data_IF_795422455964
#
_entry.id   IF_795422455964
#
_cell.length_a   1.000
_cell.length_b   1.000
_cell.length_c   1.000
_cell.angle_alpha   90.00
_cell.angle_beta   90.00
_cell.angle_gamma   90.00
#
_symmetry.space_group_name_H-M   'P 1'
#
loop_
_entity.id
_entity.type
_entity.pdbx_description
1 polymer ?
#
# COMPACT_ATOMS: atom_id res chain seq x y z
N UNK A 1 17.52 22.10 4.49
CA UNK A 1 17.61 21.02 5.31
C UNK A 1 17.77 19.67 4.50
N UNK A 2 18.49 18.89 4.46
CA UNK A 2 18.85 17.55 3.82
C UNK A 2 17.29 16.71 4.62
N UNK A 3 17.14 15.36 4.06
CA UNK A 3 16.07 14.63 4.22
C UNK A 3 16.31 13.84 5.38
N UNK A 4 16.08 13.48 6.45
CA UNK A 4 16.50 12.61 7.45
C UNK A 4 16.27 10.93 7.31
N UNK A 5 16.97 10.38 7.61
CA UNK A 5 16.88 9.04 7.06
C UNK A 5 15.33 8.13 6.96
N UNK A 6 14.68 8.82 7.73
CA UNK A 6 13.46 8.14 8.19
C UNK A 6 12.80 8.31 6.71
N UNK A 7 12.70 9.95 6.87
CA UNK A 7 12.49 10.27 5.29
C UNK A 7 12.06 9.79 3.79
N UNK A 8 14.08 9.42 3.81
CA UNK A 8 14.51 9.15 2.61
C UNK A 8 14.09 7.57 2.51
N UNK A 9 14.02 6.56 3.69
CA UNK A 9 13.24 5.20 3.63
C UNK A 9 11.82 5.35 3.35
N UNK A 10 10.85 6.47 3.64
CA UNK A 10 9.87 6.57 3.32
C UNK A 10 9.36 7.25 1.69
N UNK A 11 10.45 7.63 1.12
CA UNK A 11 10.07 8.05 -0.06
C UNK A 11 10.51 6.53 -1.18
N UNK A 12 11.38 6.30 -0.48
CA UNK A 12 11.40 4.67 -1.77
C UNK A 12 10.26 3.56 -1.31
N UNK A 13 10.08 4.27 -0.41
CA UNK A 13 8.57 3.18 -0.38
C UNK A 13 7.14 3.85 -0.83
N UNK A 14 7.40 5.04 -1.14
CA UNK A 14 6.14 5.55 -1.56
C UNK A 14 6.53 5.49 -3.35
N UNK A 15 7.65 5.30 -3.33
CA UNK A 15 8.27 5.83 -5.24
C UNK A 15 7.84 3.66 -5.34
N UNK A 16 8.29 2.72 -4.96
CA UNK A 16 7.61 1.51 -4.86
C UNK A 16 6.62 1.47 -5.08
N UNK A 17 5.67 2.00 -4.46
CA UNK A 17 3.90 1.90 -4.13
C UNK A 17 3.64 2.26 -5.60
N UNK A 18 4.16 3.83 -5.81
CA UNK A 18 3.72 4.22 -7.25
C UNK A 18 4.06 3.47 -8.87
N UNK A 19 5.20 2.74 -8.08
CA UNK A 19 5.63 2.06 -9.67
C UNK A 19 5.32 1.10 -10.05
N UNK A 20 4.53 0.10 -8.17
CA UNK A 20 3.85 -1.08 -8.79
C UNK A 20 2.46 -0.95 -8.85
N UNK A 21 1.88 0.03 -8.69
CA UNK A 21 0.20 0.55 -9.07
C UNK A 21 0.15 1.13 -11.01
N UNK A 22 0.76 1.29 -10.90
CA UNK A 22 1.07 2.09 -12.52
C UNK A 22 1.62 1.14 -12.82
N UNK A 23 1.70 -0.43 -13.36
CA UNK A 23 1.44 -1.47 -13.93
C UNK A 23 -0.17 -2.36 -14.20
N UNK A 24 -0.72 -1.71 -13.14
CA UNK A 24 -2.17 -2.35 -12.92
C UNK A 24 -3.14 -1.94 -14.01
N UNK A 25 -3.63 -3.49 -14.52
CA UNK A 25 -4.41 -3.36 -15.17
C UNK A 25 -5.97 -3.95 -14.88
N UNK A 26 -6.86 -3.54 -15.19
CA UNK A 26 -7.54 -2.27 -16.10
C UNK A 26 -7.09 -0.84 -15.86
N UNK A 27 -6.79 0.17 -16.07
CA UNK A 27 -6.75 1.50 -15.91
C UNK A 27 -7.82 1.61 -14.63
N UNK A 28 -9.57 1.54 -15.01
CA UNK A 28 -10.31 1.34 -13.82
C UNK A 28 -10.03 1.14 -12.73
N UNK A 29 -9.22 -0.33 -12.48
CA UNK A 29 -8.89 -0.80 -11.10
C UNK A 29 -7.75 -0.10 -10.75
N UNK A 30 -7.03 0.42 -11.19
CA UNK A 30 -5.54 1.19 -11.09
C UNK A 30 -5.76 2.54 -10.88
N UNK A 31 -6.80 2.96 -10.85
CA UNK A 31 -7.11 4.35 -10.60
C UNK A 31 -8.12 4.14 -9.19
N UNK A 32 -8.78 3.16 -8.83
CA UNK A 32 -9.24 3.11 -7.16
C UNK A 32 -8.11 2.60 -6.63
N UNK A 33 -7.11 1.78 -6.96
CA UNK A 33 -5.86 1.08 -5.87
C UNK A 33 -5.11 2.42 -5.65
N UNK A 34 -4.73 3.19 -6.47
CA UNK A 34 -4.41 4.63 -6.52
C UNK A 34 -4.49 5.46 -5.31
N UNK A 35 -5.94 5.65 -5.37
CA UNK A 35 -6.46 6.23 -4.37
C UNK A 35 -6.82 6.08 -3.25
N UNK A 36 -7.11 4.67 -2.77
CA UNK A 36 -6.81 3.46 -2.06
C UNK A 36 -5.79 3.97 -1.04
N UNK A 37 -4.17 3.32 -1.70
CA UNK A 37 -2.93 3.64 -1.74
C UNK A 37 -2.25 4.64 -1.28
N UNK A 38 -2.54 6.12 -1.71
CA UNK A 38 -2.00 7.18 -2.17
C UNK A 38 -2.38 8.25 -1.20
N UNK A 39 -3.94 7.56 -0.69
CA UNK A 39 -4.65 8.50 0.39
C UNK A 39 -3.84 9.04 1.77
N UNK A 40 -2.18 8.92 1.61
CA UNK A 40 -1.06 9.56 2.27
C UNK A 40 -1.28 8.20 3.88
N UNK A 41 -1.29 8.66 5.11
CA UNK A 41 -0.53 7.69 6.61
C UNK A 41 0.41 7.96 6.52
N UNK A 42 0.76 7.49 7.78
CA UNK A 42 1.84 7.54 8.79
C UNK A 42 3.41 6.54 8.22
N UNK A 43 2.11 5.50 7.69
CA UNK A 43 3.55 4.29 6.82
C UNK A 43 4.18 3.53 7.83
N UNK A 44 3.84 3.64 8.94
CA UNK A 44 4.29 3.05 10.20
C UNK A 44 4.85 1.32 9.96
N UNK A 45 3.84 0.54 9.48
CA UNK A 45 3.76 -1.08 9.01
C UNK A 45 5.75 -0.71 8.07
N UNK A 46 5.14 -0.21 7.04
CA UNK A 46 6.69 -0.43 6.02
C UNK A 46 7.75 0.55 6.05
N UNK A 47 7.49 1.19 7.09
CA UNK A 47 8.54 2.56 7.43
C UNK A 47 9.30 0.86 8.83
N UNK A 48 8.68 0.69 9.70
CA UNK A 48 9.31 -0.77 10.68
C UNK A 48 9.67 -1.48 9.98
N UNK A 49 9.08 -2.26 8.86
CA UNK A 49 10.07 -2.96 8.30
C UNK A 49 11.65 -3.15 7.52
N UNK A 50 11.81 -1.60 6.85
CA UNK A 50 13.00 -1.55 6.36
C UNK A 50 13.61 -1.07 7.32
N UNK A 51 13.08 -0.38 8.60
CA UNK A 51 13.96 -0.52 10.16
C UNK A 51 14.53 -1.07 11.00
N UNK A 52 14.03 -2.68 10.48
CA UNK A 52 14.02 -3.75 11.24
C UNK A 52 15.05 -4.47 10.23
N UNK A 53 15.11 -4.66 8.67
CA UNK A 53 16.05 -5.13 8.01
C UNK A 53 17.29 -4.11 7.89
N UNK A 54 17.58 -3.09 8.21
CA UNK A 54 18.54 -2.04 8.15
C UNK A 54 19.34 -2.54 9.48
N UNK A 55 18.53 -2.46 10.69
CA UNK A 55 19.17 -3.00 11.81
C UNK A 55 19.80 -3.65 12.03
N UNK A 56 19.55 -5.51 11.31
CA UNK A 56 20.01 -6.73 11.21
C UNK A 56 20.83 -7.08 9.79
N UNK A 57 21.78 -6.04 9.09
CA UNK A 57 22.13 -5.59 7.97
C UNK A 57 21.81 -6.83 6.74
N UNK A 58 20.58 -6.65 6.80
CA UNK A 58 19.58 -7.19 6.00
C UNK A 58 19.90 -5.98 4.21
N UNK A 59 19.09 -6.84 3.42
CA UNK A 59 19.21 -6.25 1.77
C UNK A 59 18.26 -5.42 2.18
N UNK A 60 18.17 -3.84 1.78
CA UNK A 60 17.21 -2.96 1.88
C UNK A 60 16.59 -3.16 0.84
N UNK A 61 16.75 -3.68 -0.30
CA UNK A 61 16.35 -3.56 -1.42
C UNK A 61 15.07 -4.51 -0.97
N UNK A 62 15.12 -5.66 -1.17
CA UNK A 62 14.15 -6.63 -0.69
C UNK A 62 13.15 -5.80 0.64
N UNK A 63 14.03 -5.79 1.60
CA UNK A 63 12.95 -4.76 2.26
C UNK A 63 12.31 -3.89 1.82
N UNK A 64 12.81 -3.07 1.14
CA UNK A 64 11.26 -1.96 0.60
C UNK A 64 10.55 -2.73 -0.47
N UNK A 65 11.09 -3.93 -1.28
CA UNK A 65 9.69 -4.64 -1.83
C UNK A 65 8.98 -5.16 -1.04
N UNK A 66 9.22 -5.73 0.13
CA UNK A 66 8.22 -6.14 1.22
C UNK A 66 7.39 -5.11 2.23
N UNK A 67 8.06 -4.24 2.36
CA UNK A 67 7.26 -2.99 2.84
C UNK A 67 6.15 -2.38 1.99
N UNK A 68 6.50 -2.20 0.66
CA UNK A 68 5.61 -1.51 -0.57
C UNK A 68 4.40 -3.07 -0.33
N UNK A 69 4.42 -4.46 -0.54
CA UNK A 69 4.04 -5.37 -0.28
C UNK A 69 2.54 -5.34 1.04
N UNK A 70 3.75 -5.21 2.10
CA UNK A 70 3.18 -5.13 3.60
C UNK A 70 1.93 -4.17 3.65
N UNK A 71 2.61 -2.38 2.96
CA UNK A 71 1.55 -1.49 3.09
C UNK A 71 0.30 -1.65 2.10
N UNK A 72 0.13 -2.20 0.75
CA UNK A 72 -0.53 -3.08 -0.18
C UNK A 72 -1.95 -4.30 0.64
N UNK A 73 -1.19 -4.94 1.15
CA UNK A 73 -2.13 -6.30 2.23
C UNK A 73 -2.81 -4.99 3.48
N UNK A 74 -2.12 -4.23 4.53
CA UNK A 74 -2.90 -2.99 5.10
C UNK A 74 -3.76 -2.44 4.32
N UNK A 75 -3.17 -1.90 3.39
CA UNK A 75 -4.63 -1.08 2.84
C UNK A 75 -5.91 -1.55 2.15
N UNK A 76 -5.54 -3.10 1.76
CA UNK A 76 -6.62 -4.24 1.45
C UNK A 76 -7.39 -4.34 2.64
N UNK A 77 -7.48 -5.05 3.68
CA UNK A 77 -7.65 -4.74 4.93
C UNK A 77 -8.16 -3.84 5.74
N UNK A 78 -8.19 -2.23 5.36
CA UNK A 78 -9.29 -1.41 5.74
C UNK A 78 -10.31 -1.11 5.16
N UNK A 79 -10.23 -1.56 3.59
CA UNK A 79 -11.04 -1.41 2.68
C UNK A 79 -12.16 -2.44 3.29
N UNK A 80 -12.16 -3.32 3.40
CA UNK A 80 -12.78 -4.39 4.31
C UNK A 80 -13.46 -3.92 5.40
N UNK A 81 -12.31 -3.60 6.00
CA UNK A 81 -12.88 -3.36 7.39
C UNK A 81 -13.83 -1.69 7.53
N UNK A 82 -13.74 -1.14 6.31
CA UNK A 82 -14.68 0.20 6.24
C UNK A 82 -16.00 -0.43 5.67
N UNK A 83 -16.13 -1.57 5.36
CA UNK A 83 -17.26 -2.09 4.71
C UNK A 83 -17.93 -2.80 6.46
N UNK A 84 -17.12 -3.58 6.72
CA UNK A 84 -17.72 -4.26 8.01
C UNK A 84 -18.25 -3.24 8.91
N UNK A 85 -17.34 -2.19 9.03
CA UNK A 85 -17.81 -1.08 9.92
C UNK A 85 -18.88 -0.21 9.87
N UNK A 86 -19.37 -0.40 8.36
CA UNK A 86 -20.10 0.26 7.70
C UNK A 86 -19.52 2.10 7.92
N UNK A 87 -18.46 1.95 7.71
CA UNK A 87 -17.70 3.28 8.17
C UNK A 87 -17.65 4.32 6.32
N UNK A 88 -18.23 5.25 6.53
CA UNK A 88 -18.68 6.31 5.44
C UNK A 88 -17.70 6.83 5.18
N UNK A 89 -16.75 7.08 5.87
CA UNK A 89 -14.85 8.17 6.03
C UNK A 89 -14.02 7.50 6.00
N UNK A 90 -12.69 7.45 5.36
CA UNK A 90 -11.56 7.29 6.32
C UNK A 90 -10.42 8.57 5.84
N UNK A 91 -9.79 8.84 6.45
CA UNK A 91 -8.66 10.03 6.80
C UNK A 91 -9.54 11.16 5.82
N UNK A 92 -10.60 11.38 6.39
CA UNK A 92 -11.18 12.81 5.93
C UNK A 92 -12.18 12.69 4.82
N UNK A 93 -11.66 11.09 3.91
CA UNK A 93 -12.42 11.70 2.67
C UNK A 93 -13.31 10.50 2.58
N UNK A 94 -14.33 10.13 2.06
CA UNK A 94 -15.66 9.43 1.87
C UNK A 94 -14.83 7.77 1.75
N UNK A 95 -15.51 6.92 2.08
CA UNK A 95 -13.96 5.50 1.95
C UNK A 95 -14.75 4.87 0.71
N UNK A 96 -13.73 3.65 0.67
CA UNK A 96 -13.60 3.50 -0.68
C UNK A 96 -14.93 2.66 -1.22
N UNK A 97 -15.96 2.05 -0.04
CA UNK A 97 -17.01 1.03 -0.62
C UNK A 97 -18.08 2.12 -0.70
N UNK A 98 -18.21 3.66 -0.34
CA UNK A 98 -18.93 4.71 -0.45
C UNK A 98 -18.44 5.11 -1.71
N UNK A 99 -17.38 5.00 -2.21
CA UNK A 99 -17.04 6.25 -3.62
C UNK A 99 -16.98 5.41 -4.92
N UNK A 100 -17.00 3.43 -4.33
CA UNK A 100 -16.88 2.49 -5.60
C UNK A 100 -17.89 1.80 -5.48
N UNK A 101 -19.16 1.21 -4.38
CA UNK A 101 -20.24 0.50 -4.21
C UNK A 101 -19.23 -0.07 -3.18
N UNK A 102 -19.85 -1.44 -2.78
CA UNK A 102 -19.01 -2.26 -2.07
C UNK A 102 -18.49 -3.42 -2.86
N UNK A 103 -19.22 -3.42 -3.89
CA UNK A 103 -18.24 -4.72 -4.62
C UNK A 103 -17.48 -4.03 -6.02
N UNK A 104 -17.13 -2.63 -6.36
CA UNK A 104 -16.25 -2.14 -6.45
C UNK A 104 -15.10 -2.28 -5.67
N UNK A 105 -15.19 -1.99 -3.93
CA UNK A 105 -14.28 -1.79 -2.86
C UNK A 105 -13.60 -3.48 -2.76
N UNK A 106 -14.60 -4.37 -2.68
CA UNK A 106 -14.26 -5.75 -2.70
C UNK A 106 -13.30 -5.98 -3.34
N UNK A 107 -13.55 -5.82 -5.18
CA UNK A 107 -12.69 -5.98 -6.14
C UNK A 107 -10.84 -5.25 -5.74
N UNK A 108 -11.37 -4.29 -5.43
CA UNK A 108 -10.16 -3.10 -5.13
C UNK A 108 -9.21 -4.24 -4.01
N UNK A 109 -9.73 -4.59 -2.91
CA UNK A 109 -9.07 -5.34 -2.30
C UNK A 109 -8.78 -6.25 -2.50
N UNK A 110 -9.20 -7.16 -3.47
CA UNK A 110 -8.63 -8.10 -3.89
C UNK A 110 -7.60 -7.80 -4.76
N UNK A 111 -7.79 -7.18 -5.57
CA UNK A 111 -6.40 -6.32 -6.48
C UNK A 111 -4.91 -5.80 -5.87
N UNK A 112 -5.50 -5.44 -4.70
CA UNK A 112 -4.03 -4.95 -3.51
C UNK A 112 -3.59 -6.16 -3.24
N UNK A 113 -4.46 -7.08 -2.71
CA UNK A 113 -3.87 -8.60 -2.17
C UNK A 113 -2.86 -8.93 -3.54
N UNK A 114 -3.36 -9.56 -4.66
CA UNK A 114 -2.85 -9.60 -5.89
C UNK A 114 -1.41 -9.16 -6.35
N UNK A 115 -1.87 -7.87 -5.84
CA UNK A 115 -0.42 -7.02 -5.83
C UNK A 115 0.72 -7.21 -4.93
N UNK A 116 0.45 -7.21 -3.72
CA UNK A 116 0.99 -7.78 -2.84
C UNK A 116 1.89 -8.87 -2.64
N UNK A 117 0.99 -10.49 -3.39
CA UNK A 117 1.53 -10.98 -3.46
C UNK A 117 3.05 -11.06 -4.79
N UNK A 118 2.59 -10.39 -5.84
CA UNK A 118 4.21 -9.93 -6.58
C UNK A 118 4.95 -9.65 -5.97
N UNK A 119 4.98 -9.03 -5.15
CA UNK A 119 6.41 -8.17 -4.41
C UNK A 119 6.45 -9.18 -3.50
N UNK A 120 5.85 -10.05 -2.99
CA UNK A 120 6.35 -11.36 -1.91
C UNK A 120 7.20 -12.11 -2.74
N UNK A 121 6.74 -12.76 -4.06
CA UNK A 121 7.24 -13.89 -4.88
C UNK A 121 8.44 -13.54 -5.05
N UNK A 122 9.53 -14.88 -5.10
CA UNK A 122 10.77 -14.57 -5.39
C UNK A 122 11.17 -13.69 -6.48
N UNK A 123 11.95 -12.99 -6.75
CA UNK A 123 12.76 -12.85 -8.29
C UNK A 123 14.03 -14.03 -8.51
N UNK A 124 13.77 -14.64 -9.30
CA UNK A 124 14.46 -15.53 -9.84
C UNK A 124 15.69 -14.91 -10.41
#
# INVERSE_FOLDING_TARGET
MSATPLEQRRRRIDDRLEAVLTTVDPPALRDRLQRIVLAGGKRVRPLLTVCVADALDGDTETAVRYAAGIKLVHAASLVVDDIVDTAATRRGAPAAWVSFGPDGAVVASDGLIGEAFTLFAPTD
#
